data_IF_476954512976
#
_entry.id   IF_476954512976
#
_cell.length_a   1.000
_cell.length_b   1.000
_cell.length_c   1.000
_cell.angle_alpha   90.00
_cell.angle_beta   90.00
_cell.angle_gamma   90.00
#
_symmetry.space_group_name_H-M   'P 1'
#
loop_
_entity.id
_entity.type
_entity.pdbx_description
1 polymer ?
#
# COMPACT_ATOMS: atom_id res chain seq x y z
N UNK A 1 6.41 30.20 32.46
CA UNK A 1 7.08 31.20 31.35
C UNK A 1 7.04 29.67 30.10
N UNK A 2 6.89 29.90 29.20
CA UNK A 2 7.33 29.37 28.01
C UNK A 2 8.30 29.52 27.37
N UNK A 3 9.36 28.58 27.40
CA UNK A 3 10.88 28.71 27.33
C UNK A 3 10.86 29.57 25.66
N UNK A 4 12.01 29.93 25.10
CA UNK A 4 12.47 30.02 23.85
C UNK A 4 12.53 29.12 23.07
N UNK A 5 12.16 28.25 22.16
CA UNK A 5 12.36 26.94 21.54
C UNK A 5 14.05 27.44 20.65
N UNK A 6 13.84 28.47 20.36
CA UNK A 6 15.35 29.16 19.52
C UNK A 6 16.59 28.89 20.44
N UNK A 7 16.20 29.22 21.62
CA UNK A 7 17.45 29.40 22.90
C UNK A 7 17.74 27.91 22.57
N UNK A 8 16.67 26.96 23.00
CA UNK A 8 17.09 25.54 23.77
C UNK A 8 17.47 24.90 22.07
N UNK A 9 17.23 25.24 21.14
CA UNK A 9 18.48 24.91 19.56
C UNK A 9 19.51 25.24 20.24
N UNK A 10 19.87 26.35 20.58
CA UNK A 10 21.35 27.17 20.46
C UNK A 10 21.67 26.35 21.52
N UNK A 11 21.51 26.10 22.85
CA UNK A 11 22.27 25.35 24.23
C UNK A 11 22.05 23.50 23.27
N UNK A 12 21.37 23.55 22.48
CA UNK A 12 21.37 21.90 22.27
C UNK A 12 22.53 21.95 21.39
N UNK A 13 22.99 22.96 20.40
CA UNK A 13 24.29 23.38 19.71
C UNK A 13 25.10 23.58 20.19
N UNK A 14 25.12 24.19 21.60
CA UNK A 14 26.45 24.16 22.23
C UNK A 14 27.42 22.70 23.08
N UNK A 15 26.30 22.17 23.61
CA UNK A 15 26.46 20.75 23.85
C UNK A 15 26.87 19.59 22.84
N UNK A 16 26.51 20.21 21.68
CA UNK A 16 27.70 18.91 20.47
C UNK A 16 28.57 19.67 20.15
N UNK A 17 28.69 21.19 20.16
CA UNK A 17 29.94 21.80 20.28
C UNK A 17 30.73 22.31 21.16
N UNK A 18 31.10 21.39 22.18
CA UNK A 18 31.55 21.83 23.51
C UNK A 18 32.98 22.66 23.25
N UNK A 19 33.48 23.79 24.15
CA UNK A 19 34.75 24.57 23.83
C UNK A 19 36.45 23.03 24.63
N UNK A 20 37.14 23.36 24.50
CA UNK A 20 38.11 22.90 25.38
C UNK A 20 37.80 22.27 26.85
N UNK A 21 36.75 22.77 27.66
CA UNK A 21 36.48 22.59 28.77
C UNK A 21 35.34 21.84 29.22
N UNK A 22 34.36 22.02 28.03
CA UNK A 22 33.45 21.30 28.18
C UNK A 22 33.63 19.46 27.49
N UNK A 23 34.71 19.51 26.76
CA UNK A 23 35.14 18.09 26.47
C UNK A 23 35.59 17.31 28.15
N UNK A 24 36.04 17.87 28.37
CA UNK A 24 36.77 17.40 29.88
C UNK A 24 36.10 16.96 31.06
N UNK A 25 34.65 17.40 31.09
CA UNK A 25 33.56 16.85 32.22
C UNK A 25 32.32 16.72 32.13
N UNK A 26 32.53 15.91 30.87
CA UNK A 26 30.92 15.43 30.51
C UNK A 26 31.44 14.05 29.35
N UNK A 27 31.23 12.95 29.22
CA UNK A 27 31.38 11.94 27.88
C UNK A 27 30.86 12.34 26.69
N UNK A 28 30.94 11.92 25.75
CA UNK A 28 30.45 12.63 24.20
C UNK A 28 29.08 11.95 23.89
N UNK A 29 29.01 10.78 24.22
CA UNK A 29 27.53 10.03 24.38
C UNK A 29 26.14 11.36 25.61
N UNK A 30 26.60 11.51 26.70
CA UNK A 30 26.01 12.17 27.30
C UNK A 30 26.14 13.67 26.91
N UNK A 31 26.59 14.28 26.26
CA UNK A 31 26.32 15.53 25.60
C UNK A 31 25.53 15.30 24.45
N UNK A 32 25.55 14.34 24.08
CA UNK A 32 24.54 13.98 22.94
C UNK A 32 23.06 13.61 23.23
N UNK A 33 22.87 13.28 24.51
CA UNK A 33 21.87 12.92 25.02
C UNK A 33 21.13 14.20 25.40
N UNK A 34 21.70 14.91 26.03
CA UNK A 34 21.37 16.12 26.84
C UNK A 34 20.98 17.20 25.00
N UNK A 35 21.64 17.32 24.39
CA UNK A 35 21.17 17.81 23.41
C UNK A 35 19.68 17.14 22.52
N UNK A 36 19.91 15.86 22.15
CA UNK A 36 18.67 15.32 22.03
C UNK A 36 17.05 15.49 22.83
N UNK A 37 17.42 15.79 24.30
CA UNK A 37 16.61 15.94 24.57
C UNK A 37 15.97 17.64 24.58
N UNK A 38 17.07 18.10 23.98
CA UNK A 38 16.82 19.83 24.74
C UNK A 38 15.77 20.25 23.01
N UNK A 39 16.71 19.41 22.06
CA UNK A 39 15.69 19.49 20.74
C UNK A 39 14.57 19.21 20.75
N UNK A 40 14.32 17.89 21.29
CA UNK A 40 12.85 17.15 20.96
C UNK A 40 11.82 18.46 21.67
N UNK A 41 12.44 18.43 23.26
CA UNK A 41 11.65 19.79 23.53
C UNK A 41 11.22 20.89 22.79
N UNK A 42 12.18 21.11 22.09
CA UNK A 42 12.33 22.51 21.21
C UNK A 42 11.42 22.44 19.71
N UNK A 43 11.61 21.32 19.45
CA UNK A 43 10.51 21.03 18.14
C UNK A 43 9.35 20.59 18.66
N UNK A 44 8.66 20.17 19.72
CA UNK A 44 7.24 20.22 20.76
C UNK A 44 7.25 21.55 20.56
N UNK A 45 7.55 22.54 20.85
CA UNK A 45 7.59 23.90 20.94
C UNK A 45 6.92 24.52 19.74
N UNK A 46 7.88 24.36 18.76
CA UNK A 46 7.77 24.63 17.58
C UNK A 46 6.15 23.62 16.90
N UNK A 47 5.70 23.05 17.19
CA UNK A 47 4.87 21.96 16.83
C UNK A 47 3.65 22.82 17.37
N UNK A 48 3.81 23.02 18.83
CA UNK A 48 2.79 23.87 19.60
C UNK A 48 2.59 24.96 18.80
N UNK A 49 3.55 26.08 18.48
CA UNK A 49 3.08 26.97 17.62
C UNK A 49 2.66 27.43 16.23
N UNK A 50 2.77 26.11 15.77
CA UNK A 50 2.43 26.11 14.40
C UNK A 50 3.92 26.28 13.93
N UNK A 51 4.89 25.94 14.19
CA UNK A 51 6.15 26.55 13.19
C UNK A 51 6.71 25.39 12.36
N UNK A 52 5.89 24.89 11.50
CA UNK A 52 6.14 23.72 11.17
C UNK A 52 7.83 23.58 10.50
N UNK A 53 7.85 24.40 9.98
CA UNK A 53 9.26 24.13 8.62
C UNK A 53 10.37 24.05 10.10
N UNK A 54 10.02 24.84 11.10
CA UNK A 54 11.71 24.81 12.07
C UNK A 54 11.10 23.28 13.00
N UNK A 55 9.75 22.98 13.39
CA UNK A 55 9.50 21.75 13.60
C UNK A 55 10.17 20.56 13.24
N UNK A 56 10.29 20.58 11.62
CA UNK A 56 10.95 19.69 10.43
C UNK A 56 11.98 19.73 10.59
N UNK A 57 12.73 20.87 10.99
CA UNK A 57 14.21 20.51 10.88
C UNK A 57 14.38 20.24 11.76
N UNK A 58 13.99 20.45 12.91
CA UNK A 58 14.60 19.98 14.49
C UNK A 58 14.44 18.53 14.19
N UNK A 59 13.33 17.68 13.87
CA UNK A 59 13.41 16.39 13.75
C UNK A 59 13.50 15.56 12.85
N UNK A 60 14.46 16.23 11.54
CA UNK A 60 15.18 15.83 10.67
C UNK A 60 16.91 16.26 11.23
N UNK A 61 17.54 16.89 12.53
CA UNK A 61 18.63 17.07 13.07
C UNK A 61 18.61 15.91 13.73
N UNK A 62 17.43 15.79 14.74
CA UNK A 62 17.30 14.48 15.75
C UNK A 62 17.77 13.07 14.85
N UNK A 63 16.92 13.24 13.41
CA UNK A 63 16.65 11.90 13.32
C UNK A 63 18.32 11.45 12.81
N UNK A 64 19.43 12.60 12.46
CA UNK A 64 21.15 12.40 11.87
C UNK A 64 21.50 11.97 12.74
N UNK A 65 21.35 13.08 14.05
CA UNK A 65 21.99 12.41 15.50
C UNK A 65 21.56 10.84 15.68
N UNK A 66 20.49 10.83 16.00
CA UNK A 66 20.54 9.10 16.63
C UNK A 66 21.03 8.42 15.61
N UNK A 67 21.12 8.41 14.41
CA UNK A 67 22.11 7.08 13.42
C UNK A 67 23.26 7.67 13.77
N UNK A 68 23.87 8.68 14.07
CA UNK A 68 25.26 9.23 13.79
C UNK A 68 25.91 8.57 15.21
N UNK A 69 24.66 8.35 16.52
CA UNK A 69 25.30 8.20 17.95
C UNK A 69 24.77 6.59 17.75
N UNK A 70 24.76 5.89 16.39
CA UNK A 70 24.15 4.21 16.47
C UNK A 70 22.85 4.26 17.06
N UNK A 71 21.81 5.07 17.38
CA UNK A 71 20.70 4.69 17.75
C UNK A 71 19.62 4.15 16.61
N UNK A 72 18.77 3.44 17.22
CA UNK A 72 17.88 2.95 16.85
C UNK A 72 16.21 3.52 16.32
N UNK A 73 15.88 4.73 16.77
CA UNK A 73 14.75 5.54 16.88
C UNK A 73 14.90 6.57 15.70
N UNK A 74 16.11 6.64 14.59
CA UNK A 74 15.84 7.72 13.79
C UNK A 74 14.60 7.63 13.02
N UNK A 75 13.93 6.61 12.75
CA UNK A 75 12.81 6.61 12.09
C UNK A 75 11.76 7.07 12.64
N UNK A 76 11.59 7.53 13.66
CA UNK A 76 10.42 7.90 14.83
C UNK A 76 10.72 9.60 14.24
N UNK A 77 11.57 10.16 14.42
CA UNK A 77 11.49 11.69 13.86
C UNK A 77 11.82 11.94 12.44
N UNK A 78 12.19 11.16 11.70
CA UNK A 78 11.76 11.25 10.34
C UNK A 78 10.51 11.32 9.91
N UNK A 79 9.65 10.34 10.63
CA UNK A 79 8.24 10.60 10.51
C UNK A 79 7.82 11.74 10.85
N UNK A 80 8.03 12.27 11.84
CA UNK A 80 7.30 13.72 12.57
C UNK A 80 8.26 14.54 12.00
N UNK A 81 9.29 14.64 11.13
CA UNK A 81 9.62 15.67 9.99
C UNK A 81 8.95 15.47 8.99
N UNK A 82 8.23 14.72 8.75
CA UNK A 82 7.41 14.22 7.39
C UNK A 82 6.40 14.99 8.00
N UNK A 83 5.95 14.51 9.09
CA UNK A 83 4.52 15.24 9.38
C UNK A 83 4.19 16.76 9.27
N UNK A 84 5.58 17.50 10.26
CA UNK A 84 5.55 18.55 10.03
C UNK A 84 5.64 19.15 8.77
N UNK A 85 6.57 18.49 7.87
CA UNK A 85 6.28 19.11 6.40
C UNK A 85 5.23 18.70 5.62
N UNK A 86 4.63 17.95 5.79
CA UNK A 86 3.19 17.76 4.95
C UNK A 86 2.42 19.08 5.36
N UNK A 87 2.80 19.88 6.29
CA UNK A 87 1.75 21.66 6.01
C UNK A 87 2.55 22.74 5.10
N UNK A 88 3.75 22.67 5.21
CA UNK A 88 4.77 23.22 4.15
C UNK A 88 5.21 23.37 2.86
N UNK A 89 5.81 21.78 2.86
CA UNK A 89 6.48 21.48 1.99
C UNK A 89 6.54 20.27 1.53
N UNK A 90 5.43 19.65 0.69
CA UNK A 90 5.51 18.35 0.29
C UNK A 90 6.74 17.37 -0.02
N UNK A 91 7.73 18.11 -0.52
CA UNK A 91 8.20 17.42 -1.20
C UNK A 91 9.72 16.71 -0.26
N UNK A 92 9.62 17.75 0.74
CA UNK A 92 10.52 17.33 1.89
C UNK A 92 10.07 16.52 2.77
N UNK A 93 8.37 16.63 3.05
CA UNK A 93 7.35 15.55 3.74
C UNK A 93 8.17 14.16 3.13
N UNK A 94 8.10 13.89 1.87
CA UNK A 94 8.36 12.29 1.24
C UNK A 94 9.42 12.15 1.28
N UNK A 95 10.60 12.66 1.06
CA UNK A 95 11.82 12.83 1.34
C UNK A 95 12.45 12.16 3.05
N UNK A 96 11.73 12.65 3.65
CA UNK A 96 11.86 12.39 4.99
C UNK A 96 11.14 11.14 5.72
N UNK A 97 10.06 10.46 4.81
CA UNK A 97 9.01 8.98 4.70
C UNK A 97 10.25 8.15 4.42
N UNK A 98 11.15 8.46 2.55
CA UNK A 98 11.36 7.54 2.81
C UNK A 98 13.29 7.35 3.46
N UNK A 99 13.50 8.67 3.79
CA UNK A 99 14.74 8.31 5.32
C UNK A 99 13.88 7.85 6.37
N UNK A 100 12.99 7.91 6.72
CA UNK A 100 12.62 6.77 8.10
C UNK A 100 12.59 5.20 7.63
N UNK A 101 11.53 4.98 6.19
CA UNK A 101 12.11 4.04 5.56
C UNK A 101 13.48 3.06 5.41
N UNK A 102 14.42 3.80 5.70
CA UNK A 102 15.86 3.12 5.16
C UNK A 102 16.17 3.09 6.50
N UNK A 103 16.27 4.16 7.31
CA UNK A 103 16.31 3.76 8.95
C UNK A 103 16.06 2.61 9.33
N UNK A 104 14.46 1.91 8.92
CA UNK A 104 14.18 1.02 9.97
C UNK A 104 14.41 -0.43 8.99
N UNK A 105 15.23 0.04 7.40
CA UNK A 105 15.70 -0.94 6.95
C UNK A 105 17.06 -1.30 7.74
N UNK A 106 18.19 -0.23 7.94
CA UNK A 106 19.07 -0.26 9.17
C UNK A 106 19.51 -1.22 9.48
N UNK A 107 17.74 -0.58 10.65
CA UNK A 107 17.52 -1.44 12.30
C UNK A 107 17.35 -2.79 12.39
N UNK A 108 17.05 -2.88 10.85
CA UNK A 108 15.91 -4.14 10.97
C UNK A 108 14.75 -4.32 11.47
N UNK A 109 14.14 -3.32 11.28
CA UNK A 109 12.97 -2.77 11.57
C UNK A 109 11.67 -2.88 10.98
N UNK A 110 11.67 -4.39 10.15
CA UNK A 110 10.57 -4.31 8.93
C UNK A 110 9.37 -4.05 8.90
N UNK A 111 8.59 -4.38 10.58
CA UNK A 111 7.41 -4.27 10.72
C UNK A 111 7.33 -2.64 10.24
N UNK A 112 7.88 -1.75 10.90
CA UNK A 112 8.02 -0.39 10.93
C UNK A 112 7.83 0.50 9.35
N UNK A 113 9.02 -0.07 8.70
CA UNK A 113 9.46 0.19 7.21
C UNK A 113 8.03 -0.18 6.63
N UNK A 114 7.38 -1.39 6.58
CA UNK A 114 5.69 -2.34 6.19
C UNK A 114 4.89 -0.91 6.39
N UNK A 115 4.67 -0.51 7.51
CA UNK A 115 3.58 0.09 8.14
C UNK A 115 4.14 1.83 7.10
N UNK A 116 4.95 2.28 7.26
CA UNK A 116 5.40 3.47 6.46
C UNK A 116 5.16 3.06 4.90
N UNK A 117 5.44 2.07 4.29
CA UNK A 117 5.22 2.12 2.95
C UNK A 117 4.10 2.13 3.03
N UNK A 118 3.05 1.54 3.57
CA UNK A 118 1.86 1.11 3.05
C UNK A 118 1.02 2.58 3.69
N UNK A 119 1.55 3.81 4.37
CA UNK A 119 0.68 4.69 4.86
C UNK A 119 0.72 5.58 3.91
N UNK A 120 2.03 5.59 3.05
CA UNK A 120 2.60 6.15 1.96
C UNK A 120 1.50 6.03 0.82
N UNK A 121 1.71 4.69 0.34
CA UNK A 121 0.71 3.87 -0.26
C UNK A 121 -0.62 4.79 -0.62
N UNK A 122 -1.09 4.46 0.55
CA UNK A 122 -3.10 5.00 1.04
C UNK A 122 -2.64 6.26 0.61
N UNK A 123 -1.81 7.20 1.00
CA UNK A 123 -1.96 8.73 0.91
C UNK A 123 -1.94 8.46 -0.80
N UNK A 124 -1.33 7.88 -1.74
CA UNK A 124 -1.26 7.84 -3.53
C UNK A 124 -2.26 7.55 -3.45
N UNK A 125 -2.81 6.27 -2.65
CA UNK A 125 -4.00 5.75 -3.56
C UNK A 125 -5.14 6.63 -3.60
N UNK A 126 -5.66 7.92 -2.07
CA UNK A 126 -6.63 8.77 -2.12
C UNK A 126 -6.41 9.85 -3.01
N UNK A 127 -5.34 10.26 -3.53
CA UNK A 127 -4.76 11.13 -4.56
C UNK A 127 -4.89 10.44 -5.65
N UNK A 128 -5.31 9.31 -6.03
CA UNK A 128 -5.33 8.80 -7.51
C UNK A 128 -4.55 8.76 -8.29
N UNK A 129 -2.90 8.52 -7.79
CA UNK A 129 -2.04 8.22 -8.07
C UNK A 129 -1.45 7.01 -7.86
N UNK A 130 -2.27 5.56 -8.64
CA UNK A 130 -2.14 4.39 -8.51
C UNK A 130 -1.06 3.78 -8.59
N UNK A 131 -0.23 4.37 -9.77
CA UNK A 131 0.78 3.69 -9.97
C UNK A 131 2.16 3.82 -9.18
N UNK A 132 2.09 5.23 -8.23
CA UNK A 132 3.00 5.04 -7.02
C UNK A 132 2.46 4.48 -5.66
N UNK A 133 0.92 3.92 -5.87
CA UNK A 133 0.58 3.71 -4.97
C UNK A 133 0.66 1.78 -4.72
N UNK A 134 0.86 1.69 -5.87
CA UNK A 134 1.24 0.04 -6.31
C UNK A 134 2.66 -0.19 -5.91
N UNK A 135 3.34 0.54 -6.62
CA UNK A 135 5.22 0.43 -5.97
C UNK A 135 5.03 0.40 -4.68
N UNK A 136 4.55 1.31 -3.78
CA UNK A 136 4.55 1.39 -2.15
C UNK A 136 4.01 0.47 -1.56
N UNK A 137 3.04 -0.17 -1.77
CA UNK A 137 2.28 -1.40 -1.37
C UNK A 137 3.05 -2.75 -1.62
N UNK A 138 3.93 -2.91 -3.33
CA UNK A 138 4.60 -3.99 -2.85
C UNK A 138 5.83 -3.77 -2.13
N UNK A 139 6.02 -2.78 -1.82
CA UNK A 139 7.50 -2.59 -0.70
C UNK A 139 6.93 -2.82 0.48
N UNK A 140 5.51 -2.46 1.02
CA UNK A 140 5.41 -2.63 2.15
C UNK A 140 5.08 -4.25 2.42
N UNK A 141 4.30 -5.08 1.06
CA UNK A 141 4.30 -6.48 1.56
C UNK A 141 6.36 -7.05 1.72
N UNK A 142 6.52 -6.16 0.23
CA UNK A 142 7.68 -7.06 1.21
C UNK A 142 8.57 -7.20 2.57
N UNK A 143 8.53 -5.71 3.12
CA UNK A 143 9.12 -5.53 4.28
C UNK A 143 8.17 -6.30 4.93
N UNK A 144 6.82 -6.49 5.31
CA UNK A 144 5.82 -7.22 5.72
C UNK A 144 6.31 -8.95 5.95
N UNK A 145 6.87 -9.61 4.62
CA UNK A 145 7.06 -10.65 4.50
C UNK A 145 8.53 -10.71 4.70
N UNK A 146 9.37 -10.32 5.12
CA UNK A 146 10.74 -9.89 6.03
C UNK A 146 10.28 -10.78 7.47
N UNK A 147 9.66 -10.07 8.20
CA UNK A 147 9.17 -10.10 9.16
C UNK A 147 8.52 -11.32 9.72
N UNK A 148 7.71 -11.28 10.88
CA UNK A 148 7.19 -13.00 11.68
C UNK A 148 6.15 -13.13 10.92
N UNK A 149 5.54 -14.06 11.46
CA UNK A 149 4.35 -14.87 10.57
C UNK A 149 2.97 -14.08 11.31
N UNK A 150 3.31 -13.08 12.52
CA UNK A 150 2.69 -11.88 12.50
C UNK A 150 1.76 -10.85 11.97
N UNK A 151 2.28 -10.56 10.80
CA UNK A 151 2.81 -9.61 9.89
C UNK A 151 1.93 -10.17 8.43
N UNK A 152 1.76 -11.39 8.14
CA UNK A 152 1.25 -12.22 7.34
C UNK A 152 -0.23 -11.03 6.73
N UNK A 153 -1.00 -11.16 7.69
CA UNK A 153 -2.35 -10.37 7.05
C UNK A 153 -2.45 -9.01 6.68
N UNK A 154 -0.81 -8.43 7.09
CA UNK A 154 -0.79 -7.26 6.46
C UNK A 154 -0.03 -7.19 5.22
N UNK A 155 0.88 -8.45 4.68
CA UNK A 155 0.95 -8.48 3.43
C UNK A 155 0.37 -8.93 2.72
N UNK A 156 -0.85 -9.99 3.14
CA UNK A 156 -1.84 -10.29 2.29
C UNK A 156 -2.70 -8.67 1.69
N UNK A 157 -3.61 -8.09 2.88
CA UNK A 157 -3.89 -6.76 2.44
C UNK A 157 -3.48 -5.66 1.56
N UNK A 158 -2.03 -5.65 1.34
CA UNK A 158 -1.39 -5.06 0.83
C UNK A 158 -1.10 -5.40 -0.67
N UNK A 159 -0.63 -6.99 -1.04
CA UNK A 159 -0.75 -7.52 -2.13
C UNK A 159 -2.30 -7.30 -2.78
N UNK A 160 -3.58 -7.70 -2.23
CA UNK A 160 -4.83 -7.45 -2.63
C UNK A 160 -4.84 -6.20 -2.84
N UNK A 161 -4.61 -4.97 -2.48
CA UNK A 161 -4.43 -3.49 -2.75
C UNK A 161 -3.76 -3.53 -3.84
N UNK A 162 -2.46 -4.60 -4.41
CA UNK A 162 -1.64 -3.91 -5.54
C UNK A 162 -2.44 -4.69 -6.24
N UNK A 163 -3.02 -5.40 -6.55
CA UNK A 163 -3.96 -6.05 -7.58
C UNK A 163 -4.80 -5.59 -7.73
N UNK A 164 -6.16 -5.14 -6.61
CA UNK A 164 -7.12 -4.29 -7.31
C UNK A 164 -6.66 -3.09 -7.50
N UNK A 165 -5.69 -2.70 -7.47
CA UNK A 165 -5.37 -1.13 -7.80
C UNK A 165 -4.64 -1.08 -9.31
N UNK A 166 -4.58 -2.14 -9.91
CA UNK A 166 -3.51 -2.85 -11.07
C UNK A 166 -4.91 -2.75 -12.32
N UNK A 167 -6.20 -3.53 -11.66
CA UNK A 167 -7.08 -3.65 -12.26
C UNK A 167 -7.46 -2.24 -12.64
N UNK A 168 -8.07 -1.41 -11.63
CA UNK A 168 -8.79 -0.01 -11.46
C UNK A 168 -8.18 0.95 -12.63
N UNK A 169 -6.91 1.16 -12.59
CA UNK A 169 -6.04 1.44 -13.27
C UNK A 169 -5.74 1.25 -14.61
N UNK A 170 -5.91 0.25 -14.48
CA UNK A 170 -6.03 -0.44 -15.86
C UNK A 170 -4.31 -0.55 -16.45
N UNK A 171 -3.39 -0.88 -15.44
CA UNK A 171 -1.79 -1.21 -15.49
C UNK A 171 -1.73 -2.32 -16.65
N UNK A 172 -0.46 -1.87 -17.27
CA UNK A 172 -0.04 -2.89 -18.00
C UNK A 172 0.04 -4.13 -17.44
N UNK A 173 0.91 -4.54 -16.37
CA UNK A 173 0.68 -5.86 -15.75
C UNK A 173 -0.34 -6.56 -15.27
N UNK A 174 -1.45 -5.81 -15.26
CA UNK A 174 -2.82 -6.30 -14.85
C UNK A 174 -3.34 -7.65 -15.41
N UNK A 175 -2.94 -7.98 -16.58
CA UNK A 175 -3.42 -9.50 -16.72
C UNK A 175 -2.25 -10.10 -16.84
N UNK A 176 -1.19 -10.29 -16.25
CA UNK A 176 -0.38 -11.14 -16.10
C UNK A 176 0.21 -11.13 -14.55
N UNK A 177 -0.16 -10.27 -13.41
CA UNK A 177 0.28 -10.21 -12.19
C UNK A 177 -1.33 -10.42 -11.34
N UNK A 178 -1.65 -9.53 -11.59
CA UNK A 178 -3.21 -9.73 -10.47
C UNK A 178 -3.63 -10.72 -10.24
N UNK A 179 -4.01 -11.80 -11.44
CA UNK A 179 -4.43 -13.33 -11.34
C UNK A 179 -3.80 -13.97 -10.77
N UNK A 180 -2.15 -13.91 -10.47
CA UNK A 180 -1.60 -14.64 -10.15
C UNK A 180 -1.63 -14.18 -8.63
N UNK A 181 -1.79 -13.02 -7.64
CA UNK A 181 -2.14 -12.67 -6.25
C UNK A 181 -2.89 -12.62 -6.28
N UNK A 182 -4.51 -12.56 -6.77
CA UNK A 182 -5.71 -13.33 -6.48
C UNK A 182 -5.77 -14.92 -6.31
N UNK A 183 -5.71 -15.77 -7.29
CA UNK A 183 -4.93 -17.04 -6.97
C UNK A 183 -4.52 -17.43 -5.93
N UNK A 184 -2.79 -16.76 -5.74
CA UNK A 184 -2.39 -17.19 -3.96
C UNK A 184 -3.24 -17.03 -2.72
N UNK A 185 -3.83 -15.35 -2.85
CA UNK A 185 -4.31 -15.05 -1.52
C UNK A 185 -5.67 -16.16 -1.21
N UNK A 186 -6.66 -16.25 -2.62
CA UNK A 186 -7.73 -17.36 -2.58
C UNK A 186 -7.40 -18.86 -1.97
N UNK A 187 -6.29 -19.02 -2.56
CA UNK A 187 -5.75 -20.57 -1.65
C UNK A 187 -5.24 -20.56 -0.45
N UNK A 188 -5.01 -19.27 -0.01
CA UNK A 188 -4.46 -19.39 1.14
C UNK A 188 -5.77 -19.28 2.37
N UNK A 189 -6.41 -18.26 1.52
CA UNK A 189 -7.48 -18.32 2.40
C UNK A 189 -8.75 -19.40 2.54
N UNK A 190 -8.45 -20.14 1.76
CA UNK A 190 -9.02 -21.23 1.80
C UNK A 190 -8.65 -22.14 3.23
N UNK A 191 -7.52 -22.13 3.60
CA UNK A 191 -7.01 -22.60 4.97
C UNK A 191 -7.20 -22.17 6.26
N UNK A 192 -8.34 -21.24 5.74
CA UNK A 192 -8.62 -20.54 7.27
C UNK A 192 -10.05 -20.39 6.92
N UNK A 193 -11.07 -21.67 7.96
CA UNK A 193 -12.09 -21.43 8.03
C UNK A 193 -13.02 -20.19 7.87
N UNK A 194 -12.66 -18.94 9.03
CA UNK A 194 -13.41 -17.70 8.42
C UNK A 194 -13.39 -16.72 7.24
N UNK A 195 -12.41 -17.11 6.67
CA UNK A 195 -11.59 -16.55 5.53
C UNK A 195 -12.50 -17.11 4.08
N UNK A 196 -13.26 -18.19 4.71
CA UNK A 196 -13.58 -19.03 3.04
C UNK A 196 -14.31 -17.97 2.18
N UNK A 197 -15.32 -17.24 2.92
CA UNK A 197 -16.11 -16.43 1.67
C UNK A 197 -14.78 -15.85 1.29
N UNK A 198 -13.82 -14.68 1.84
CA UNK A 198 -12.90 -13.99 1.11
C UNK A 198 -11.81 -15.06 -0.04
N UNK A 199 -12.29 -15.67 -0.10
CA UNK A 199 -11.40 -17.10 -0.91
C UNK A 199 -11.95 -17.08 -2.47
N UNK A 200 -13.74 -17.33 -2.38
CA UNK A 200 -14.58 -16.90 -3.56
C UNK A 200 -14.47 -15.46 -3.92
N UNK A 201 -14.02 -14.81 -3.66
CA UNK A 201 -14.15 -12.65 -3.87
C UNK A 201 -12.65 -13.02 -4.38
N UNK A 202 -11.48 -13.83 -4.46
CA UNK A 202 -10.68 -14.10 -4.95
C UNK A 202 -10.76 -14.95 -6.20
N UNK A 203 -11.04 -15.83 -6.43
CA UNK A 203 -11.44 -16.70 -7.17
C UNK A 203 -12.42 -15.78 -7.85
N UNK A 204 -13.34 -15.22 -7.98
CA UNK A 204 -14.08 -14.44 -8.67
C UNK A 204 -12.95 -13.59 -9.73
N UNK A 205 -12.42 -12.69 -8.78
CA UNK A 205 -11.64 -11.60 -9.45
C UNK A 205 -10.64 -12.18 -10.13
N UNK A 206 -10.15 -13.36 -10.09
CA UNK A 206 -9.08 -13.89 -11.04
C UNK A 206 -9.79 -14.29 -12.33
N UNK A 207 -11.04 -15.06 -11.88
CA UNK A 207 -11.61 -15.33 -13.42
C UNK A 207 -12.07 -14.03 -14.51
N UNK A 208 -12.65 -13.12 -13.68
CA UNK A 208 -12.91 -12.03 -14.23
C UNK A 208 -11.99 -11.09 -15.08
N UNK A 209 -10.99 -11.61 -14.58
CA UNK A 209 -9.35 -10.77 -15.33
C UNK A 209 -9.51 -11.40 -16.96
N UNK A 210 -10.02 -12.80 -16.48
CA UNK A 210 -9.80 -13.52 -18.11
C UNK A 210 -10.50 -13.04 -18.89
N UNK A 211 -11.78 -13.12 -18.41
CA UNK A 211 -13.08 -12.73 -19.11
C UNK A 211 -12.72 -11.24 -19.86
N UNK A 212 -12.51 -10.35 -18.87
CA UNK A 212 -12.14 -8.56 -19.41
C UNK A 212 -10.83 -8.97 -20.55
N UNK A 213 -10.08 -10.44 -20.58
CA UNK A 213 -9.07 -9.98 -21.84
C UNK A 213 -10.02 -11.07 -22.74
N UNK A 214 -11.24 -11.26 -22.68
CA UNK A 214 -11.38 -12.49 -23.66
C UNK A 214 -10.77 -14.11 -23.99
N UNK A 215 -10.47 -14.21 -22.78
CA UNK A 215 -9.43 -15.12 -22.50
C UNK A 215 -10.43 -16.48 -22.34
N UNK A 216 -11.45 -17.03 -23.12
CA UNK A 216 -12.32 -18.17 -22.62
C UNK A 216 -11.43 -19.44 -21.80
N UNK A 217 -10.61 -19.77 -22.78
CA UNK A 217 -9.58 -20.92 -22.27
C UNK A 217 -8.86 -20.62 -20.80
N UNK A 218 -8.65 -19.68 -20.56
CA UNK A 218 -7.90 -19.53 -18.98
C UNK A 218 -9.00 -18.91 -18.39
N UNK A 219 -9.87 -18.64 -18.67
CA UNK A 219 -11.05 -18.27 -17.22
C UNK A 219 -11.75 -19.68 -17.59
N UNK A 220 -12.10 -20.83 -18.32
CA UNK A 220 -12.61 -21.93 -17.77
C UNK A 220 -11.47 -22.85 -16.88
N UNK A 221 -10.33 -22.81 -17.71
CA UNK A 221 -9.34 -23.50 -16.54
C UNK A 221 -9.31 -22.85 -15.53
N UNK A 222 -9.64 -21.67 -15.06
CA UNK A 222 -9.18 -21.59 -13.59
C UNK A 222 -10.80 -21.00 -13.18
N UNK A 223 -11.20 -21.65 -13.80
CA UNK A 223 -13.16 -21.82 -12.86
C UNK A 223 -13.30 -22.95 -12.68
N UNK A 224 -12.87 -23.88 -13.49
CA UNK A 224 -12.90 -25.03 -12.83
C UNK A 224 -11.73 -25.43 -11.94
N UNK A 225 -10.81 -25.14 -11.94
CA UNK A 225 -9.52 -25.55 -10.84
C UNK A 225 -10.44 -24.76 -9.32
N UNK A 226 -11.05 -23.70 -9.55
CA UNK A 226 -11.45 -23.29 -8.04
C UNK A 226 -12.89 -24.13 -7.73
N UNK A 227 -13.46 -24.49 -8.87
CA UNK A 227 -14.35 -25.21 -8.34
C UNK A 227 -14.08 -26.97 -7.59
N UNK A 228 -12.80 -26.90 -7.95
CA UNK A 228 -12.68 -28.84 -7.52
C UNK A 228 -11.85 -28.07 -5.74
N UNK A 229 -10.90 -26.99 -5.92
CA UNK A 229 -10.93 -26.67 -4.59
C UNK A 229 -11.58 -26.33 -3.29
N UNK A 230 -12.88 -25.69 -4.17
CA UNK A 230 -13.68 -25.19 -3.17
C UNK A 230 -15.38 -25.52 -3.94
N UNK A 231 -15.96 -26.82 -3.76
CA UNK A 231 -17.16 -27.37 -4.17
C UNK A 231 -18.03 -26.31 -3.89
N UNK A 232 -18.18 -25.62 -2.56
CA UNK A 232 -19.45 -24.90 -1.90
C UNK A 232 -19.31 -23.35 -2.84
N UNK A 233 -18.11 -23.17 -4.07
CA UNK A 233 -18.03 -22.03 -4.94
C UNK A 233 -19.58 -22.09 -6.11
N UNK A 234 -19.53 -23.44 -6.21
CA UNK A 234 -20.58 -23.42 -7.02
C UNK A 234 -21.92 -23.45 -6.97
N UNK A 235 -22.80 -23.44 -5.86
CA UNK A 235 -23.69 -23.10 -5.87
C UNK A 235 -23.42 -21.28 -5.18
N UNK A 236 -22.50 -20.75 -4.96
CA UNK A 236 -22.31 -19.25 -5.19
C UNK A 236 -23.29 -18.60 -6.53
N UNK A 237 -23.70 -17.22 -6.97
CA UNK A 237 -24.25 -16.55 -7.70
C UNK A 237 -22.97 -15.78 -8.82
N UNK A 238 -21.83 -15.79 -8.05
CA UNK A 238 -20.86 -15.42 -8.28
C UNK A 238 -19.97 -16.26 -9.27
N UNK A 239 -20.39 -18.02 -9.01
CA UNK A 239 -19.70 -18.76 -9.71
C UNK A 239 -20.62 -18.73 -11.45
N UNK A 240 -22.23 -18.75 -11.03
CA UNK A 240 -22.95 -19.22 -11.91
C UNK A 240 -23.10 -17.71 -12.80
N UNK A 241 -22.64 -16.12 -12.26
CA UNK A 241 -22.49 -15.16 -13.47
C UNK A 241 -21.15 -15.73 -13.71
N UNK A 242 -19.92 -16.27 -13.29
CA UNK A 242 -18.86 -16.32 -14.42
C UNK A 242 -19.40 -17.28 -15.31
N UNK A 243 -20.24 -18.40 -14.58
CA UNK A 243 -20.23 -19.38 -16.10
C UNK A 243 -21.21 -18.95 -16.92
N UNK A 244 -22.02 -18.23 -16.91
CA UNK A 244 -22.70 -17.43 -17.71
C UNK A 244 -21.93 -16.01 -18.65
N UNK A 245 -21.01 -15.60 -17.85
CA UNK A 245 -19.76 -14.73 -18.46
C UNK A 245 -19.06 -15.48 -19.32
N UNK A 246 -18.84 -16.69 -19.21
CA UNK A 246 -17.66 -17.09 -19.74
C UNK A 246 -18.41 -17.48 -21.45
N UNK A 247 -19.41 -17.75 -21.26
CA UNK A 247 -20.64 -18.06 -22.37
C UNK A 247 -20.83 -16.93 -23.48
N UNK A 248 -20.34 -15.69 -23.11
CA UNK A 248 -20.48 -14.16 -24.12
C UNK A 248 -19.61 -13.95 -24.27
N UNK A 249 -18.28 -14.64 -24.00
CA UNK A 249 -17.23 -14.11 -24.86
C UNK A 249 -16.44 -15.43 -25.51
N UNK A 250 -17.27 -16.42 -25.79
CA UNK A 250 -17.43 -17.51 -26.62
C UNK A 250 -17.67 -17.13 -27.64
N UNK A 251 -16.93 -17.55 -28.78
CA UNK A 251 -17.54 -17.21 -30.68
C UNK A 251 -18.84 -18.29 -30.19
N UNK A 252 -20.08 -17.21 -31.44
CA UNK A 252 -20.10 -15.73 -31.74
C UNK A 252 -20.21 -15.20 -30.36
N UNK A 253 -19.34 -13.95 -29.56
CA UNK A 253 -19.38 -13.45 -28.86
C UNK A 253 -21.10 -12.66 -28.78
N UNK A 254 -21.33 -12.36 -27.68
CA UNK A 254 -22.60 -12.12 -27.10
C UNK A 254 -22.88 -10.47 -26.31
N UNK A 255 -22.30 -9.09 -26.62
CA UNK A 255 -22.27 -8.38 -25.80
C UNK A 255 -23.48 -7.70 -24.96
N UNK A 256 -25.04 -7.80 -25.64
CA UNK A 256 -25.69 -7.85 -25.21
C UNK A 256 -26.21 -8.16 -24.45
N UNK A 257 -26.18 -9.97 -24.75
CA UNK A 257 -26.48 -10.86 -23.59
C UNK A 257 -25.27 -10.38 -22.43
N UNK A 258 -24.41 -10.45 -22.59
CA UNK A 258 -22.95 -10.15 -21.34
C UNK A 258 -24.11 -8.70 -20.65
N UNK A 259 -24.44 -7.41 -21.26
CA UNK A 259 -25.36 -7.12 -20.88
C UNK A 259 -26.08 -6.73 -19.56
N UNK A 260 -27.09 -7.52 -20.17
CA UNK A 260 -28.06 -8.23 -19.85
C UNK A 260 -28.35 -8.66 -18.28
N UNK A 261 -26.93 -9.76 -18.26
CA UNK A 261 -26.15 -11.06 -17.32
C UNK A 261 -25.74 -9.88 -16.45
N UNK A 262 -24.95 -8.65 -16.79
CA UNK A 262 -24.48 -7.71 -15.36
C UNK A 262 -25.56 -6.71 -14.62
N UNK A 263 -26.59 -6.78 -15.40
CA UNK A 263 -27.89 -5.78 -15.17
C UNK A 263 -28.64 -6.90 -14.14
N UNK A 264 -28.42 -8.07 -14.68
CA UNK A 264 -29.03 -9.07 -13.55
C UNK A 264 -28.39 -9.18 -12.14
N UNK A 265 -27.45 -9.29 -12.37
CA UNK A 265 -26.54 -9.34 -11.42
C UNK A 265 -26.38 -8.08 -10.67
N UNK A 266 -26.36 -6.57 -10.88
CA UNK A 266 -26.70 -5.39 -10.09
C UNK A 266 -27.91 -5.50 -9.54
N UNK A 267 -29.27 -6.16 -9.60
CA UNK A 267 -30.28 -5.82 -8.87
C UNK A 267 -30.34 -6.19 -7.50
N UNK A 268 -29.44 -7.28 -7.26
CA UNK A 268 -29.28 -7.42 -5.81
C UNK A 268 -27.81 -7.45 -4.96
N UNK A 269 -27.12 -6.26 -5.28
CA UNK A 269 -25.64 -6.02 -5.11
C UNK A 269 -25.30 -4.75 -6.02
N UNK A 270 -25.26 -3.38 -4.80
CA UNK A 270 -24.34 -2.54 -5.82
C UNK A 270 -22.57 -3.21 -5.85
N UNK A 271 -22.77 -2.88 -7.49
CA UNK A 271 -20.60 -3.01 -7.51
C UNK A 271 -19.83 -2.00 -7.42
N UNK A 272 -19.24 -3.03 -6.65
CA UNK A 272 -17.81 -1.50 -6.49
C UNK A 272 -17.16 -1.06 -7.22
N UNK A 273 -16.36 -0.38 -7.42
CA UNK A 273 -14.97 -0.22 -8.31
C UNK A 273 -14.47 -0.80 -9.59
N UNK A 274 -14.08 -1.95 -9.03
CA UNK A 274 -13.14 -3.02 -9.26
C UNK A 274 -14.45 -3.69 -10.45
N UNK A 275 -15.40 -3.95 -9.91
CA UNK A 275 -16.22 -4.76 -11.11
C UNK A 275 -17.23 -3.96 -12.04
N UNK A 276 -17.09 -2.37 -11.76
CA UNK A 276 -17.22 -1.84 -12.95
C UNK A 276 -16.65 -1.81 -13.95
N UNK A 277 -14.96 -1.27 -13.42
CA UNK A 277 -14.17 -1.34 -14.20
C UNK A 277 -13.89 -2.61 -15.22
N UNK A 278 -14.02 -4.23 -14.45
CA UNK A 278 -13.85 -5.33 -15.18
C UNK A 278 -15.14 -5.63 -16.47
N UNK A 279 -16.20 -5.31 -15.54
CA UNK A 279 -17.35 -5.87 -16.32
C UNK A 279 -17.46 -4.08 -17.88
N UNK A 280 -16.76 -3.12 -17.51
CA UNK A 280 -16.39 -1.83 -18.68
C UNK A 280 -15.89 -2.45 -19.87
N UNK A 281 -14.45 -3.19 -19.69
CA UNK A 281 -13.56 -3.64 -20.18
C UNK A 281 -13.60 -5.25 -20.66
N UNK A 282 -14.60 -6.16 -20.40
CA UNK A 282 -15.36 -6.93 -20.90
C UNK A 282 -15.88 -6.98 -22.13
N UNK A 283 -17.20 -6.03 -21.74
CA UNK A 283 -17.55 -5.55 -23.15
C UNK A 283 -17.13 -4.86 -24.30
N UNK A 284 -16.12 -4.06 -23.69
CA UNK A 284 -15.44 -3.48 -24.56
C UNK A 284 -14.65 -4.03 -25.89
N UNK A 285 -14.22 -4.84 -25.46
CA UNK A 285 -13.48 -5.84 -25.72
C UNK A 285 -14.24 -6.99 -26.71
N UNK A 286 -15.36 -7.55 -26.32
CA UNK A 286 -16.40 -8.30 -26.76
C UNK A 286 -17.04 -7.43 -28.13
N UNK A 287 -17.08 -5.73 -28.24
CA UNK A 287 -17.86 -4.98 -28.79
C UNK A 287 -16.82 -4.40 -30.41
N UNK A 288 -15.22 -4.28 -29.86
CA UNK A 288 -14.27 -4.01 -31.07
C UNK A 288 -14.04 -4.94 -32.11
N UNK A 289 -14.09 -6.56 -31.37
CA UNK A 289 -14.42 -7.28 -32.46
C UNK A 289 -15.57 -7.59 -33.52
N UNK A 290 -16.45 -7.49 -33.00
CA UNK A 290 -17.37 -7.32 -34.05
C UNK A 290 -17.35 -6.42 -34.96
N UNK A 291 -16.48 -5.41 -34.72
CA UNK A 291 -16.41 -4.38 -35.54
C UNK A 291 -15.32 -4.90 -36.40
N UNK A 292 -14.24 -5.11 -36.26
CA UNK A 292 -12.97 -5.65 -37.03
C UNK A 292 -13.77 -7.07 -38.33
N UNK A 293 -14.59 -7.96 -37.59
CA UNK A 293 -14.79 -8.98 -38.26
C UNK A 293 -15.67 -8.95 -38.91
N UNK A 294 -16.34 -7.34 -39.33
CA UNK A 294 -17.21 -6.58 -40.56
C UNK A 294 -16.34 -5.81 -41.48
N UNK A 295 -15.57 -5.55 -41.63
CA UNK A 295 -14.76 -4.79 -42.48
C UNK A 295 -13.86 -5.66 -43.00
#
# INVERSE_FOLDING_TARGET
MAGNPDELVRKAHGKLNPGLFGKMFSSKEGRVDEAMDLLTSAANMYKIAKNWAKAGETYEELGRLDIENGGGTAYTYYQDAAHCFSFVDKNRSDQNLDRAIESCEKAGKYMQAGKTAQRIANEFEENFNYEKAIEKYKKAAEYYAMESQNTKSMQQQCLLKVADLMCISNHKDMFTEAPKIYEKLGMQYLTVPLLKSSAKDMFFKCVMIFIAQKDEVSAEVALNKYLLEDPTFDDTRDSKFLKNAIKFISDPPDAEGFRKEIQSYKTLRELDKWKLTMFAMAIKKIEHEDEEDLK
#
